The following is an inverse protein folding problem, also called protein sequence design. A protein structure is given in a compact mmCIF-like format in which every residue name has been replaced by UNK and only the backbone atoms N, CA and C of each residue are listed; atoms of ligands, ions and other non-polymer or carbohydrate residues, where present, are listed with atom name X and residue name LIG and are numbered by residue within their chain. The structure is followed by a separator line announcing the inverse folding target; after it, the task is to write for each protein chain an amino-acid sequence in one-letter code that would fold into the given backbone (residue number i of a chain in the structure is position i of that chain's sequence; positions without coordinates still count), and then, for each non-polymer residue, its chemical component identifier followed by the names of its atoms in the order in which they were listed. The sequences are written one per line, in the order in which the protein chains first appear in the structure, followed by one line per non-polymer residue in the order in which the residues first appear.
data_IF_762935248566
#
_entry.id   IF_762935248566
#
_cell.length_a   1.000
_cell.length_b   1.000
_cell.length_c   1.000
_cell.angle_alpha   90.00
_cell.angle_beta   90.00
_cell.angle_gamma   90.00
#
_symmetry.space_group_name_H-M   'P 1'
#
loop_
_entity.id
_entity.type
_entity.pdbx_description
1 polymer ?
#
# COMPACT_ATOMS: atom_id res chain seq x y z
N UNK A 1 -8.71 -6.02 -0.44
CA UNK A 1 -7.97 -4.75 0.08
C UNK A 1 -7.02 -5.70 1.23
N UNK A 2 -7.74 -6.61 2.59
CA UNK A 2 -6.30 -6.98 3.64
C UNK A 2 -5.68 -8.48 2.49
N UNK A 3 -6.40 -8.99 2.58
CA UNK A 3 -5.55 -10.33 1.56
C UNK A 3 -4.69 -10.04 0.52
N UNK A 4 -4.85 -8.98 -0.05
CA UNK A 4 -3.68 -8.28 -0.92
C UNK A 4 -2.97 -7.96 -0.64
N UNK A 5 -3.23 -7.30 0.83
CA UNK A 5 -1.52 -6.61 1.46
C UNK A 5 -0.65 -8.03 1.84
N UNK A 6 -1.80 -9.25 2.70
CA UNK A 6 -1.31 -10.41 3.57
C UNK A 6 -0.62 -11.23 2.55
N UNK A 7 -0.92 -11.49 1.51
CA UNK A 7 -0.52 -12.15 0.36
C UNK A 7 1.17 -11.41 0.08
N UNK A 8 1.13 -10.15 -0.13
CA UNK A 8 2.36 -9.16 -0.79
C UNK A 8 3.16 -9.14 0.23
N UNK A 9 3.54 -9.79 2.17
CA UNK A 9 3.90 -9.70 3.59
C UNK A 9 3.44 -8.81 3.95
N UNK A 10 2.68 -7.55 3.21
CA UNK A 10 2.33 -6.57 4.16
C UNK A 10 1.21 -6.92 5.62
N UNK A 11 1.11 -5.96 6.02
CA UNK A 11 -0.19 -6.22 7.39
C UNK A 11 -1.14 -4.98 7.74
N UNK A 12 -1.93 -5.68 7.31
CA UNK A 12 -3.22 -4.44 7.58
C UNK A 12 -3.78 -4.74 8.56
N UNK A 13 -4.11 -3.54 9.35
CA UNK A 13 -4.67 -2.71 10.00
C UNK A 13 -6.72 -3.38 10.12
N UNK A 14 -7.13 -3.61 11.07
CA UNK A 14 -8.62 -3.59 11.08
C UNK A 14 -9.29 -1.90 10.53
N UNK A 15 -9.53 -2.24 10.14
CA UNK A 15 -10.57 -1.30 9.72
C UNK A 15 -12.42 -1.02 9.66
N UNK A 16 -12.76 -0.14 10.52
CA UNK A 16 -13.99 0.31 10.42
C UNK A 16 -14.43 1.22 9.39
N UNK A 17 -13.75 1.87 8.69
CA UNK A 17 -13.75 3.03 7.41
C UNK A 17 -13.65 2.49 5.86
N UNK A 18 -13.98 3.27 5.28
CA UNK A 18 -14.11 3.03 3.62
C UNK A 18 -12.48 3.16 3.16
N UNK A 19 -11.64 3.35 3.96
CA UNK A 19 -9.98 2.64 3.73
C UNK A 19 -9.73 1.09 4.46
N UNK A 20 -8.21 0.54 4.03
CA UNK A 20 -7.36 0.09 4.96
C UNK A 20 -5.94 0.84 5.09
N UNK A 21 -5.80 0.86 6.45
CA UNK A 21 -4.04 1.30 6.33
C UNK A 21 -3.23 -0.63 6.58
N UNK A 22 -2.52 -0.65 6.00
CA UNK A 22 -1.83 -1.41 5.72
C UNK A 22 0.49 -0.65 6.08
N UNK A 23 1.00 -1.53 7.28
CA UNK A 23 1.88 -1.15 7.65
C UNK A 23 3.02 -2.10 6.73
N UNK A 24 3.84 -1.48 5.84
CA UNK A 24 4.69 -1.65 4.96
C UNK A 24 5.91 -2.61 5.45
N UNK A 25 5.85 -2.85 7.04
CA UNK A 25 6.88 -3.97 7.70
C UNK A 25 8.29 -2.94 7.80
N UNK A 26 8.55 -1.84 7.13
CA UNK A 26 9.82 -1.18 7.71
C UNK A 26 9.50 0.37 7.65
N UNK A 27 9.84 1.46 7.30
CA UNK A 27 10.50 2.47 7.47
C UNK A 27 9.55 3.34 7.11
N UNK A 28 9.40 4.46 7.22
CA UNK A 28 8.92 5.69 6.33
C UNK A 28 9.33 6.16 4.85
N UNK A 29 10.61 5.58 4.90
CA UNK A 29 11.08 6.00 3.39
C UNK A 29 10.88 4.63 2.67
N UNK A 30 10.97 3.38 2.96
CA UNK A 30 10.57 1.85 2.20
C UNK A 30 8.73 2.76 1.94
N UNK A 31 7.82 2.92 3.08
CA UNK A 31 6.31 3.28 2.55
C UNK A 31 6.13 4.30 1.21
N UNK A 32 7.31 5.42 1.92
CA UNK A 32 7.09 6.29 0.13
C UNK A 32 7.36 5.72 -0.89
N UNK A 33 8.62 5.28 -0.73
CA UNK A 33 9.03 4.39 -2.13
C UNK A 33 7.48 3.03 -2.68
N UNK A 34 6.95 3.12 -2.31
CA UNK A 34 5.80 1.83 -2.28
C UNK A 34 4.76 3.28 -2.84
N UNK A 35 4.34 4.08 -2.34
CA UNK A 35 3.54 4.72 -2.44
C UNK A 35 3.95 5.53 -4.22
N UNK A 36 4.96 5.99 -4.25
CA UNK A 36 5.85 6.54 -5.88
C UNK A 36 5.42 5.26 -6.68
N UNK A 37 6.08 3.83 -6.48
CA UNK A 37 6.19 2.89 -7.40
C UNK A 37 4.68 2.32 -7.50
N UNK A 38 3.44 3.03 -6.72
CA UNK A 38 2.14 2.64 -7.39
C UNK A 38 1.29 3.79 -8.13
N UNK A 39 2.20 4.98 -8.02
CA UNK A 39 1.59 5.91 -8.24
C UNK A 39 1.95 5.81 -10.05
N UNK A 40 3.57 5.55 -9.98
CA UNK A 40 4.28 5.70 -11.32
C UNK A 40 3.08 4.41 -12.00
N UNK A 41 2.70 3.95 -12.16
CA UNK A 41 1.79 2.40 -11.89
C UNK A 41 0.28 3.43 -12.48
N UNK A 42 -0.30 4.78 -12.13
CA UNK A 42 -1.61 4.87 -12.22
C UNK A 42 -2.40 4.57 -10.95
N UNK A 43 -1.89 4.01 -9.91
CA UNK A 43 -2.76 3.78 -8.43
C UNK A 43 -2.27 4.53 -7.41
N UNK A 44 -3.12 5.48 -7.55
CA UNK A 44 -3.44 6.85 -6.41
C UNK A 44 -3.20 6.14 -5.15
N UNK A 45 -2.70 6.51 -4.39
CA UNK A 45 -2.87 5.59 -2.81
C UNK A 45 -2.18 7.16 -1.56
N UNK A 46 -2.56 6.93 -0.82
CA UNK A 46 -2.17 7.97 0.81
C UNK A 46 -0.83 7.26 1.35
N UNK A 47 0.12 7.95 1.93
CA UNK A 47 0.59 7.93 3.03
C UNK A 47 0.40 8.75 4.31
N UNK A 48 0.35 8.21 5.43
CA UNK A 48 0.47 9.20 6.85
C UNK A 48 1.98 9.77 6.80
N UNK A 49 1.91 10.90 7.60
CA UNK A 49 2.94 11.87 8.02
C UNK A 49 3.32 11.80 8.97
N UNK A 50 2.83 11.07 10.10
CA UNK A 50 2.85 11.21 11.51
C UNK A 50 3.81 10.09 12.35
N UNK A 51 4.47 10.60 13.33
CA UNK A 51 5.39 9.78 13.55
C UNK A 51 4.60 8.25 14.28
N UNK A 52 5.60 7.27 13.92
CA UNK A 52 5.22 5.78 14.00
C UNK A 52 4.09 5.51 12.56
N UNK A 53 3.06 6.20 12.23
CA UNK A 53 2.28 5.91 11.46
C UNK A 53 2.70 5.89 9.90
N UNK A 54 4.30 6.38 9.52
CA UNK A 54 4.43 7.03 8.71
C UNK A 54 5.13 5.66 7.51
N UNK A 55 5.32 4.22 8.66
CA UNK A 55 5.86 3.28 8.41
C UNK A 55 4.26 2.67 7.27
N UNK A 56 3.43 3.19 7.10
CA UNK A 56 2.11 2.59 6.65
C UNK A 56 1.69 3.27 5.18
N UNK A 57 0.77 2.55 4.20
CA UNK A 57 0.08 3.31 3.64
C UNK A 57 -1.61 2.94 3.89
N UNK A 58 -2.36 3.99 3.21
CA UNK A 58 -3.60 3.98 3.48
C UNK A 58 -4.41 3.69 2.10
N UNK A 59 -5.44 2.68 1.51
CA UNK A 59 -5.56 2.18 0.42
C UNK A 59 -7.39 2.26 1.01
N UNK A 60 -8.22 3.28 -0.03
CA UNK A 60 -9.12 3.30 0.15
C UNK A 60 -9.85 2.24 -0.65
N UNK A 61 -11.20 2.06 0.17
CA UNK A 61 -11.91 0.78 -0.82
C UNK A 61 -12.44 1.82 -1.92
N UNK A 62 -12.49 1.15 -3.39
CA UNK A 62 -12.89 1.21 -4.72
C UNK A 62 -13.16 0.18 -4.99
N UNK A 63 -13.98 0.57 -6.32
CA UNK A 63 -15.01 -0.50 -7.09
C UNK A 63 -13.76 -1.61 -7.32
N UNK A 64 -14.43 -2.96 -7.56
CA UNK A 64 -13.76 -4.56 -7.77
C UNK A 64 -12.29 -4.42 -8.85
N UNK A 65 -12.88 -3.52 -10.04
CA UNK A 65 -11.97 -3.12 -11.04
C UNK A 65 -10.84 -2.51 -10.58
N UNK A 66 -10.65 -1.54 -10.16
CA UNK A 66 -9.74 -0.63 -9.19
C UNK A 66 -9.03 -1.21 -8.10
N UNK A 67 -9.64 -2.48 -7.36
CA UNK A 67 -8.79 -3.02 -6.68
C UNK A 67 -8.34 -4.38 -7.41
N UNK A 68 -8.61 -4.47 -8.45
CA UNK A 68 -7.37 -5.82 -9.23
C UNK A 68 -6.60 -5.14 -9.60
N UNK A 69 -6.52 -3.96 -10.43
CA UNK A 69 -5.38 -3.07 -10.70
C UNK A 69 -4.35 -2.92 -9.47
N UNK A 70 -4.59 -2.67 -8.21
CA UNK A 70 -4.06 -2.56 -6.84
C UNK A 70 -3.12 -4.15 -6.59
N UNK A 71 -3.95 -5.52 -7.02
CA UNK A 71 -3.71 -6.03 -6.49
C UNK A 71 -3.03 -6.66 -7.62
N UNK A 72 -2.87 -6.21 -8.76
CA UNK A 72 -1.65 -6.78 -10.22
C UNK A 72 -0.32 -5.97 -9.55
N UNK A 73 -0.58 -4.43 -9.60
CA UNK A 73 0.59 -3.96 -9.30
C UNK A 73 1.11 -3.61 -8.27
N UNK A 74 0.07 -4.03 -7.13
CA UNK A 74 1.07 -3.80 -6.01
C UNK A 74 2.74 -4.67 -5.52
N UNK A 75 2.44 -6.01 -6.33
CA UNK A 75 4.10 -6.76 -6.15
C UNK A 75 5.20 -5.63 -6.46
N UNK A 76 4.83 -5.67 -7.96
CA UNK A 76 5.68 -4.97 -8.80
C UNK A 76 6.20 -3.42 -8.05
N UNK A 77 5.15 -2.44 -7.39
CA UNK A 77 5.60 -1.50 -6.69
C UNK A 77 6.39 -2.00 -5.44
N UNK A 78 6.55 -3.14 -4.76
CA UNK A 78 7.11 -3.20 -3.56
C UNK A 78 8.46 -4.04 -4.32
N UNK A 79 8.38 -4.85 -5.24
CA UNK A 79 9.65 -5.16 -5.58
C UNK A 79 10.79 -4.17 -6.26
N UNK A 80 10.27 -2.87 -7.01
CA UNK A 80 10.88 -2.00 -6.72
C UNK A 80 11.31 -1.10 -5.78
N UNK A 81 10.30 -0.76 -4.72
CA UNK A 81 10.57 -0.25 -3.12
C UNK A 81 11.92 -0.99 -2.63
N UNK A 82 11.92 -2.06 -2.88
CA UNK A 82 12.85 -3.16 -2.13
C UNK A 82 14.33 -2.90 -3.47
N UNK A 83 14.39 -2.77 -4.35
CA UNK A 83 15.44 -2.15 -5.23
C UNK A 83 15.55 -3.19 -6.20
N UNK A 84 15.09 -3.89 -6.48
CA UNK A 84 14.67 -5.42 -7.47
C UNK A 84 14.70 -5.05 -8.69
#
# INVERSE_FOLDING_TARGET
IAAIAETNGLRPLPSATNFVTIDCGSDGAFAMKVLQGLLSRDVFIRKPMAPKLDRCIRVSVGLDHELDIFAEELPGALAAARGN
#
